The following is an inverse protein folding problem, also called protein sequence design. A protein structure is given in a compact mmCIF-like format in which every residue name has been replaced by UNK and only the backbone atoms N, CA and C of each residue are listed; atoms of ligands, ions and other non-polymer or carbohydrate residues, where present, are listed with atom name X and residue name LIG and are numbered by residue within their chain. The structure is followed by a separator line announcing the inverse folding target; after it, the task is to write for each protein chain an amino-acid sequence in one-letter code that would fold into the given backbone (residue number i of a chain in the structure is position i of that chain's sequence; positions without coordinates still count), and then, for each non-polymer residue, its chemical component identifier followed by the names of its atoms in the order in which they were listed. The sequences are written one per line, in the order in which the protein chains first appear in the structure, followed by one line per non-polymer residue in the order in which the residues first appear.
data_IF_992979947232
#
_entry.id   IF_992979947232
#
_cell.length_a   1.000
_cell.length_b   1.000
_cell.length_c   1.000
_cell.angle_alpha   90.00
_cell.angle_beta   90.00
_cell.angle_gamma   90.00
#
_symmetry.space_group_name_H-M   'P 1'
#
loop_
_entity.id
_entity.type
_entity.pdbx_description
1 polymer ?
#
# COMPACT_ATOMS: atom_id res chain seq x y z
N UNK A 1 13.62 4.92 3.01
CA UNK A 1 12.26 4.46 3.69
C UNK A 1 11.79 3.36 3.19
N UNK A 2 11.25 2.10 3.65
CA UNK A 2 10.19 1.10 3.17
C UNK A 2 9.12 1.47 3.00
N UNK A 3 8.01 1.84 2.22
CA UNK A 3 6.89 2.27 1.89
C UNK A 3 6.22 0.47 0.92
N UNK A 4 4.88 0.83 0.71
CA UNK A 4 4.28 0.22 0.04
C UNK A 4 2.83 1.24 -0.37
N UNK A 5 2.21 1.33 -1.59
CA UNK A 5 1.16 2.25 -2.07
C UNK A 5 0.56 1.68 -2.96
N UNK A 6 -0.76 1.88 -3.11
CA UNK A 6 -1.54 1.52 -3.84
C UNK A 6 -2.59 2.19 -4.09
N UNK A 7 -2.95 1.90 -5.06
CA UNK A 7 -4.38 2.91 -6.02
C UNK A 7 -4.79 2.42 -7.13
N UNK A 8 -6.59 2.88 -6.94
CA UNK A 8 -7.54 2.17 -7.96
C UNK A 8 -8.95 3.44 -7.72
N UNK A 9 -9.05 3.65 -9.32
CA UNK A 9 -10.24 4.28 -9.50
C UNK A 9 -11.60 4.07 -8.03
N UNK A 10 -12.32 5.09 -8.28
CA UNK A 10 -13.24 4.85 -7.66
C UNK A 10 -14.16 3.70 -8.27
N UNK A 11 -14.05 2.58 -7.57
CA UNK A 11 -15.01 1.31 -7.94
C UNK A 11 -16.42 1.96 -6.80
N UNK A 12 -16.97 1.24 -6.86
CA UNK A 12 -18.96 1.06 -6.18
C UNK A 12 -18.35 0.40 -5.03
N UNK A 13 -17.10 0.29 -4.43
CA UNK A 13 -16.99 -0.39 -2.99
C UNK A 13 -17.28 0.69 -2.15
N UNK A 14 -18.35 0.43 -1.17
CA UNK A 14 -18.73 1.11 -0.10
C UNK A 14 -17.60 1.05 0.95
N UNK A 15 -17.82 1.22 1.97
CA UNK A 15 -16.37 1.52 3.34
C UNK A 15 -16.61 0.49 3.57
N UNK A 16 -17.90 -0.38 3.93
CA UNK A 16 -17.30 -1.61 4.79
C UNK A 16 -16.52 -2.78 3.63
N UNK A 17 -16.65 -2.62 2.52
CA UNK A 17 -15.64 -2.95 1.64
C UNK A 17 -14.20 -3.22 1.82
N UNK A 18 -14.16 -1.53 1.54
CA UNK A 18 -12.75 -1.03 1.90
C UNK A 18 -12.50 -1.57 3.21
N UNK A 19 -12.83 -1.26 4.37
CA UNK A 19 -12.75 -1.98 5.60
C UNK A 19 -12.03 -3.75 5.77
N UNK A 20 -12.78 -4.28 5.07
CA UNK A 20 -12.35 -5.84 4.82
C UNK A 20 -11.35 -5.92 4.54
N UNK A 21 -11.16 -5.22 3.17
CA UNK A 21 -10.21 -5.69 2.48
C UNK A 21 -8.82 -5.16 3.69
N UNK A 22 -8.85 -3.97 3.90
CA UNK A 22 -7.51 -3.48 4.93
C UNK A 22 -7.49 -4.45 5.79
N UNK A 23 -8.35 -4.39 6.40
CA UNK A 23 -8.24 -5.94 7.21
C UNK A 23 -7.75 -6.82 7.35
N UNK A 24 -7.89 -7.85 6.17
CA UNK A 24 -7.29 -8.72 5.48
C UNK A 24 -6.05 -9.19 5.18
N UNK A 25 -5.74 -7.36 4.51
CA UNK A 25 -4.11 -7.06 4.31
C UNK A 25 -3.50 -7.30 5.73
N UNK A 26 -4.26 -6.29 6.77
CA UNK A 26 -3.35 -6.37 8.28
C UNK A 26 -2.87 -7.71 8.37
N UNK A 27 -4.49 -8.60 8.66
CA UNK A 27 -4.33 -10.00 8.69
C UNK A 27 -3.26 -11.00 8.08
N UNK A 28 -3.08 -10.86 6.83
CA UNK A 28 -2.08 -11.65 5.89
C UNK A 28 -0.63 -11.15 6.33
N UNK A 29 -0.46 -9.47 6.30
CA UNK A 29 0.74 -9.16 6.75
C UNK A 29 1.42 -9.80 8.02
N UNK A 30 -0.03 -9.68 8.95
CA UNK A 30 0.65 -10.18 10.37
C UNK A 30 1.03 -11.82 10.26
N UNK A 31 0.71 -12.63 9.32
CA UNK A 31 0.87 -14.22 8.98
C UNK A 31 2.52 -14.32 8.97
N UNK A 32 2.62 -13.39 7.76
CA UNK A 32 4.02 -13.31 7.39
C UNK A 32 5.43 -12.66 8.22
N UNK A 33 4.71 -11.85 9.55
CA UNK A 33 5.67 -11.05 10.23
C UNK A 33 4.43 -10.66 11.51
N UNK A 34 4.94 -11.33 12.50
CA UNK A 34 4.14 -11.88 13.92
C UNK A 34 4.25 -10.59 14.50
N UNK A 35 5.19 -9.35 14.43
CA UNK A 35 5.13 -8.24 14.93
C UNK A 35 4.15 -7.32 14.68
N UNK A 36 3.76 -7.85 13.07
CA UNK A 36 2.21 -6.59 12.50
C UNK A 36 0.79 -7.21 12.67
N UNK A 37 0.79 -8.26 13.48
CA UNK A 37 -0.45 -8.99 13.56
C UNK A 37 -1.25 -8.23 14.96
N UNK A 38 -0.86 -7.43 15.25
CA UNK A 38 -1.74 -6.36 16.24
C UNK A 38 -1.58 -5.30 15.93
N UNK A 39 -2.64 -4.35 14.94
CA UNK A 39 -2.90 -3.11 14.56
C UNK A 39 -3.97 -2.45 15.47
N UNK A 40 -3.11 -0.79 15.94
CA UNK A 40 -4.68 0.26 16.45
C UNK A 40 -4.55 1.57 15.96
N UNK A 41 -5.46 2.13 16.50
CA UNK A 41 -5.66 3.45 15.65
C UNK A 41 -4.25 4.54 15.92
N UNK A 42 -4.25 5.16 15.12
CA UNK A 42 -3.22 6.21 15.21
C UNK A 42 -3.87 7.50 16.33
N UNK A 43 -3.08 8.09 17.33
CA UNK A 43 -3.66 9.41 18.02
C UNK A 43 -2.58 9.98 18.35
N UNK A 44 -2.52 11.14 19.04
CA UNK A 44 -1.78 12.17 19.17
C UNK A 44 -0.46 11.89 20.34
N UNK A 45 -0.35 10.55 20.63
CA UNK A 45 1.27 10.12 21.21
C UNK A 45 0.81 9.03 21.26
N UNK A 46 1.74 8.17 21.56
CA UNK A 46 1.72 6.59 21.58
C UNK A 46 1.58 6.11 22.09
N UNK A 47 1.03 6.86 23.69
CA UNK A 47 0.60 6.11 25.02
C UNK A 47 -1.55 6.31 24.42
N UNK A 48 -1.73 7.16 23.76
CA UNK A 48 -2.88 7.24 23.83
C UNK A 48 -3.44 6.38 22.65
N UNK A 49 -2.71 6.11 21.22
CA UNK A 49 -2.92 5.13 20.65
C UNK A 49 -2.55 4.01 21.18
N UNK A 50 -2.04 3.37 22.02
CA UNK A 50 -2.11 1.71 22.80
C UNK A 50 -3.51 1.88 23.74
N UNK A 51 -3.93 3.18 24.04
CA UNK A 51 -5.40 2.81 24.47
C UNK A 51 -6.60 2.90 23.70
N UNK A 52 -6.29 3.23 22.21
CA UNK A 52 -7.21 2.27 21.48
C UNK A 52 -7.77 1.59 21.02
N UNK A 53 -8.72 1.09 20.60
CA UNK A 53 -8.98 -0.41 20.52
C UNK A 53 -8.33 -1.07 19.29
N UNK A 54 -7.57 -2.31 19.31
CA UNK A 54 -7.57 -3.18 18.14
C UNK A 54 -8.57 -3.04 17.15
N UNK A 55 -8.05 -2.59 16.12
CA UNK A 55 -8.51 -2.55 14.73
C UNK A 55 -9.54 -3.80 14.43
N UNK A 56 -10.76 -3.65 13.88
CA UNK A 56 -11.74 -4.56 13.98
C UNK A 56 -12.12 -3.91 12.33
N UNK A 57 -13.15 -4.71 10.97
CA UNK A 57 -13.74 -4.43 10.37
C UNK A 57 -14.81 -3.50 10.62
N UNK A 58 -15.77 -3.61 12.04
CA UNK A 58 -16.49 -2.47 12.23
C UNK A 58 -16.16 -1.48 12.78
N UNK A 59 -15.10 -1.30 13.47
CA UNK A 59 -13.95 -0.29 13.99
C UNK A 59 -13.40 0.69 12.62
N UNK A 60 -12.97 -0.25 11.85
CA UNK A 60 -12.28 0.37 11.05
C UNK A 60 -13.42 1.81 10.13
N UNK A 61 -14.73 0.69 9.74
CA UNK A 61 -15.82 1.40 9.06
C UNK A 61 -16.24 2.77 10.12
N UNK A 62 -16.83 2.47 11.30
CA UNK A 62 -16.86 3.70 12.18
C UNK A 62 -15.62 4.87 12.07
N UNK A 63 -14.68 4.16 12.11
CA UNK A 63 -13.61 5.52 11.60
C UNK A 63 -13.74 6.40 10.44
N UNK A 64 -13.18 5.46 9.40
CA UNK A 64 -13.64 6.11 7.78
C UNK A 64 -14.65 6.98 8.08
N UNK A 65 -16.36 6.68 8.30
CA UNK A 65 -17.36 7.43 8.21
C UNK A 65 -16.90 8.53 8.92
N UNK A 66 -16.41 8.59 10.14
CA UNK A 66 -16.33 9.63 11.52
C UNK A 66 -15.36 10.72 10.40
N UNK A 67 -14.32 9.95 9.49
CA UNK A 67 -13.29 10.65 9.42
C UNK A 67 -13.27 11.34 8.08
N UNK A 68 -14.37 11.46 7.35
CA UNK A 68 -14.42 11.49 5.83
C UNK A 68 -14.00 10.83 4.80
N UNK A 69 -13.87 8.79 5.17
CA UNK A 69 -12.85 8.04 4.74
C UNK A 69 -11.57 8.12 4.47
N UNK A 70 -10.78 8.71 5.53
CA UNK A 70 -9.88 8.76 6.17
C UNK A 70 -9.85 7.90 7.03
N UNK A 71 -8.50 6.70 7.82
CA UNK A 71 -8.25 5.98 8.28
C UNK A 71 -6.63 6.19 8.32
N UNK A 72 -6.07 5.95 9.91
CA UNK A 72 -4.69 5.55 10.28
C UNK A 72 -4.60 5.02 11.30
N UNK A 73 -3.51 3.78 10.85
CA UNK A 73 -3.34 2.66 11.84
C UNK A 73 -2.21 2.46 11.75
N UNK A 74 -1.63 1.93 12.69
CA UNK A 74 -0.37 1.63 13.01
C UNK A 74 0.07 0.37 13.72
N UNK A 75 1.12 -0.55 13.58
CA UNK A 75 1.61 -1.62 14.41
C UNK A 75 2.48 -1.32 15.78
N UNK A 76 1.49 -1.58 17.01
CA UNK A 76 2.33 -1.08 18.04
C UNK A 76 4.16 -2.05 18.03
N UNK A 77 4.23 -3.00 17.85
CA UNK A 77 5.36 -4.26 17.67
C UNK A 77 6.05 -4.06 16.84
N UNK A 78 5.65 -3.33 14.93
CA UNK A 78 6.11 -3.30 14.59
C UNK A 78 6.61 -2.13 13.90
N UNK A 79 7.16 -1.67 12.97
CA UNK A 79 7.64 -0.61 12.48
C UNK A 79 6.74 0.03 11.42
N UNK A 80 5.12 -1.19 10.78
CA UNK A 80 4.41 -0.07 10.33
C UNK A 80 3.67 1.14 10.29
N UNK A 81 3.08 1.90 9.67
CA UNK A 81 1.70 2.55 9.62
C UNK A 81 1.63 2.04 8.10
N UNK A 82 -0.07 2.15 8.65
CA UNK A 82 -0.78 2.27 7.55
C UNK A 82 -2.05 3.17 7.26
N UNK A 83 -1.54 4.16 5.97
CA UNK A 83 -3.27 5.35 6.13
C UNK A 83 -3.91 5.01 4.66
N UNK A 84 -5.27 4.92 4.80
CA UNK A 84 -6.22 4.54 4.47
C UNK A 84 -7.03 6.25 3.75
N UNK A 85 -7.45 6.28 2.29
CA UNK A 85 -8.10 7.31 2.08
C UNK A 85 -8.67 6.41 1.12
N UNK A 86 -10.45 6.44 1.57
CA UNK A 86 -11.21 6.29 1.01
C UNK A 86 -12.70 7.04 0.34
N UNK A 87 -11.90 8.67 0.19
CA UNK A 87 -12.77 9.01 -0.12
C UNK A 87 -13.20 9.87 -1.21
N UNK A 88 -14.33 10.86 -1.20
CA UNK A 88 -14.25 11.30 -2.44
C UNK A 88 -13.66 13.06 -2.43
N UNK A 89 -13.01 12.75 -1.01
CA UNK A 89 -12.09 14.25 -0.55
C UNK A 89 -10.98 14.58 -1.10
N UNK A 90 -10.90 13.12 -2.15
CA UNK A 90 -9.91 13.62 -3.46
C UNK A 90 -10.54 13.70 -4.55
N UNK A 91 -11.47 14.76 -4.41
CA UNK A 91 -12.05 16.17 -5.27
C UNK A 91 -11.10 15.69 -6.49
N UNK A 92 -9.77 15.44 -6.85
CA UNK A 92 -8.89 16.05 -7.54
C UNK A 92 -8.98 14.97 -7.96
N UNK A 93 -9.10 13.66 -7.90
CA UNK A 93 -8.91 12.95 -8.70
C UNK A 93 -9.31 10.94 -8.85
N UNK A 94 -10.37 11.19 -8.10
CA UNK A 94 -11.30 9.99 -7.92
C UNK A 94 -10.22 8.50 -7.06
N UNK A 95 -9.48 8.79 -6.23
CA UNK A 95 -8.49 7.53 -6.00
C UNK A 95 -8.35 7.37 -4.43
N UNK A 96 -9.00 5.67 -4.67
CA UNK A 96 -8.71 5.58 -3.02
C UNK A 96 -7.29 5.48 -3.19
N UNK A 97 -6.49 4.86 -2.15
CA UNK A 97 -4.98 4.92 -1.73
C UNK A 97 -5.16 4.10 -0.79
N UNK A 98 -4.11 2.94 -0.70
CA UNK A 98 -4.09 2.89 0.40
C UNK A 98 -2.69 2.79 0.96
N UNK A 99 -1.87 3.31 1.96
CA UNK A 99 -0.35 2.73 1.82
C UNK A 99 0.52 2.82 3.53
N UNK A 100 1.05 1.65 3.27
CA UNK A 100 1.86 1.14 4.19
C UNK A 100 3.05 1.74 3.93
N UNK A 101 3.77 1.74 5.03
CA UNK A 101 5.15 2.65 5.36
C UNK A 101 5.98 2.94 6.48
N UNK A 102 7.16 2.84 6.74
CA UNK A 102 7.98 2.97 7.97
C UNK A 102 8.94 2.74 8.02
N UNK A 103 9.86 3.59 9.01
CA UNK A 103 11.42 3.60 8.75
C UNK A 103 12.51 2.62 8.34
N UNK A 104 11.61 1.50 8.58
CA UNK A 104 11.95 0.21 8.38
C UNK A 104 11.70 -0.68 8.10
N UNK A 105 11.90 -1.78 7.24
CA UNK A 105 11.00 -2.66 6.49
C UNK A 105 10.68 -3.89 7.97
N UNK A 106 9.66 -4.26 7.64
CA UNK A 106 8.66 -4.93 8.51
C UNK A 106 10.39 -6.02 8.96
N UNK A 107 10.57 -7.03 9.96
CA UNK A 107 11.25 -7.94 10.19
C UNK A 107 13.15 -7.96 9.36
N UNK A 108 13.99 -6.64 9.89
CA UNK A 108 14.92 -6.28 9.43
C UNK A 108 14.90 -7.20 8.00
N UNK A 109 14.37 -7.39 7.45
CA UNK A 109 14.52 -7.68 5.66
C UNK A 109 14.97 -6.48 4.88
N UNK A 110 15.76 -6.75 4.26
CA UNK A 110 16.91 -5.78 3.18
C UNK A 110 15.29 -4.93 2.75
N UNK A 111 15.77 -3.76 2.84
CA UNK A 111 14.82 -2.94 2.20
C UNK A 111 14.68 -2.83 0.57
N UNK A 112 15.71 -3.24 0.14
CA UNK A 112 15.77 -3.59 -1.04
C UNK A 112 15.82 -5.27 -1.52
N UNK A 113 15.09 -6.11 -0.82
CA UNK A 113 15.01 -7.20 -0.91
C UNK A 113 13.49 -7.44 -1.84
N UNK A 114 13.98 -7.71 -3.08
CA UNK A 114 12.76 -7.84 -4.44
C UNK A 114 12.17 -8.72 -4.59
N UNK A 115 12.17 -9.96 -3.31
CA UNK A 115 11.00 -11.41 -3.35
C UNK A 115 10.26 -11.03 -2.58
N UNK A 116 10.78 -10.29 -1.35
CA UNK A 116 9.65 -9.91 -0.06
C UNK A 116 8.92 -8.63 -0.94
N UNK A 117 9.14 -7.88 -1.49
CA UNK A 117 8.58 -6.56 -2.15
C UNK A 117 7.69 -7.10 -3.15
N UNK A 118 8.11 -8.51 -4.16
CA UNK A 118 7.04 -8.91 -4.78
C UNK A 118 6.22 -9.88 -4.28
N UNK A 119 6.44 -10.68 -2.95
CA UNK A 119 5.25 -11.20 -2.51
C UNK A 119 4.45 -10.26 -1.55
N UNK A 120 4.94 -9.24 -1.22
CA UNK A 120 3.78 -8.13 -1.28
C UNK A 120 2.89 -7.31 -1.75
N UNK A 121 3.52 -7.21 -2.97
CA UNK A 121 2.90 -6.57 -4.34
C UNK A 121 1.58 -7.39 -4.48
N UNK A 122 1.98 -8.60 -4.90
CA UNK A 122 1.45 -9.48 -5.77
C UNK A 122 -0.16 -9.93 -4.40
N UNK A 123 0.07 -10.20 -3.02
CA UNK A 123 -0.94 -9.83 -2.01
C UNK A 123 -1.44 -8.67 -1.90
N UNK A 124 -0.84 -7.28 -2.17
CA UNK A 124 -1.88 -6.29 -2.36
C UNK A 124 -2.51 -6.23 -3.43
N UNK A 125 -2.21 -6.93 -5.06
CA UNK A 125 -2.94 -7.08 -6.38
C UNK A 125 -4.30 -8.05 -5.54
N UNK A 126 -4.12 -8.77 -4.74
CA UNK A 126 -4.52 -10.29 -4.78
C UNK A 126 -6.07 -9.11 -4.02
N UNK A 127 -5.88 -8.86 -2.90
CA UNK A 127 -6.81 -8.01 -1.86
C UNK A 127 -7.71 -7.05 -2.57
N UNK A 128 -6.77 -6.19 -3.24
CA UNK A 128 -7.09 -4.70 -3.87
C UNK A 128 -7.46 -4.43 -5.20
N UNK A 129 -7.17 -5.63 -6.15
CA UNK A 129 -6.98 -5.58 -7.31
C UNK A 129 -6.40 -3.98 -8.44
N UNK A 130 -5.40 -3.39 -7.79
CA UNK A 130 -5.87 -2.41 -7.67
C UNK A 130 -5.19 -1.61 -9.51
N UNK A 131 -4.95 -0.13 -9.65
CA UNK A 131 -4.56 0.16 -10.67
C UNK A 131 -2.97 0.17 -10.71
N UNK A 132 -2.18 0.29 -9.78
CA UNK A 132 -0.85 0.25 -9.58
C UNK A 132 -0.34 -0.40 -8.14
N UNK A 133 0.60 -0.26 -7.96
CA UNK A 133 1.53 -0.92 -6.93
C UNK A 133 2.67 -0.40 -7.20
N UNK A 134 2.92 0.12 -6.10
CA UNK A 134 4.77 0.69 -5.60
C UNK A 134 5.06 -0.36 -4.27
N UNK A 135 6.05 -1.11 -4.08
CA UNK A 135 6.37 -1.73 -3.21
C UNK A 135 8.14 -1.75 -2.71
N UNK A 136 8.54 -1.60 -1.69
CA UNK A 136 10.33 -1.25 -1.36
C UNK A 136 10.62 -0.27 -1.10
N UNK A 137 12.14 0.20 -1.06
CA UNK A 137 12.29 1.68 -0.86
C UNK A 137 12.22 2.50 -1.54
N UNK A 138 11.79 3.86 -1.10
CA UNK A 138 11.65 4.86 -1.85
C UNK A 138 12.63 5.66 -2.38
N UNK A 139 12.82 5.62 -3.68
CA UNK A 139 14.28 6.03 -4.02
C UNK A 139 13.16 7.81 -4.57
N UNK A 140 13.78 9.13 -4.41
CA UNK A 140 12.76 10.15 -4.51
C UNK A 140 13.30 10.92 -6.11
N UNK A 141 14.29 9.75 -6.87
CA UNK A 141 14.62 10.46 -7.90
C UNK A 141 13.66 10.77 -9.33
N UNK A 142 12.84 9.46 -9.29
CA UNK A 142 12.07 9.60 -10.30
C UNK A 142 10.81 9.74 -10.22
N UNK A 143 10.14 10.71 -10.22
CA UNK A 143 8.58 11.49 -9.78
C UNK A 143 8.63 11.27 -11.65
N UNK A 144 7.26 10.86 -12.11
CA UNK A 144 6.43 11.02 -13.09
C UNK A 144 5.30 11.79 -12.73
N UNK A 145 5.25 12.91 -13.09
CA UNK A 145 3.76 13.48 -13.25
C UNK A 145 3.64 13.67 -12.04
N UNK A 146 4.24 14.00 -11.05
CA UNK A 146 4.04 14.14 -8.86
C UNK A 146 3.63 12.20 -8.73
N UNK A 147 4.14 11.27 -9.33
CA UNK A 147 4.04 9.84 -8.81
C UNK A 147 5.65 9.35 -8.85
N UNK A 148 5.78 9.11 -7.64
CA UNK A 148 7.01 7.88 -7.29
C UNK A 148 7.15 7.02 -7.90
N UNK A 149 7.69 6.50 -9.03
CA UNK A 149 8.00 5.22 -10.00
C UNK A 149 9.12 4.56 -9.43
N UNK A 150 9.43 4.38 -8.17
CA UNK A 150 10.64 3.37 -8.10
C UNK A 150 10.34 3.14 -6.80
N UNK A 151 9.58 1.55 -6.28
CA UNK A 151 10.38 0.78 -5.41
C UNK A 151 11.23 -0.61 -5.80
N UNK A 152 11.45 -1.22 -5.34
CA UNK A 152 11.95 -2.91 -5.55
C UNK A 152 11.36 -3.23 -6.68
N UNK A 153 9.53 -3.23 -6.49
CA UNK A 153 8.80 -4.46 -7.01
C UNK A 153 7.64 -2.75 -7.38
N UNK A 154 7.21 -2.62 -8.95
CA UNK A 154 6.03 -1.94 -8.82
C UNK A 154 5.12 -2.77 -9.77
N UNK A 155 4.02 -2.20 -10.09
CA UNK A 155 2.68 -3.39 -10.57
C UNK A 155 2.18 -1.91 -11.37
N UNK A 156 1.31 -2.21 -12.34
CA UNK A 156 0.38 -1.20 -12.90
C UNK A 156 -0.34 -2.31 -13.76
N UNK A 157 -1.53 -1.99 -13.92
CA UNK A 157 -2.58 -2.50 -14.95
C UNK A 157 -2.29 -2.56 -16.40
N UNK A 158 -2.48 -3.41 -17.12
CA UNK A 158 -1.93 -3.80 -18.65
C UNK A 158 -2.38 -1.73 -19.59
N UNK A 159 -3.96 -1.63 -19.28
CA UNK A 159 -3.93 -0.08 -19.94
C UNK A 159 -3.19 0.79 -19.00
N UNK A 160 -2.97 0.72 -17.91
CA UNK A 160 -2.28 1.83 -17.59
C UNK A 160 -0.76 1.48 -17.75
N UNK A 161 -0.19 0.46 -17.94
CA UNK A 161 1.62 0.04 -18.16
C UNK A 161 1.90 0.58 -19.57
N UNK A 162 0.50 0.25 -20.76
CA UNK A 162 0.90 0.66 -22.05
C UNK A 162 0.77 1.70 -21.98
N UNK A 163 0.46 2.98 -21.22
CA UNK A 163 0.25 4.49 -21.40
C UNK A 163 1.36 4.90 -21.04
N UNK A 164 2.23 4.13 -20.09
CA UNK A 164 3.67 4.68 -19.41
C UNK A 164 4.82 5.21 -20.57
N UNK A 165 5.35 6.18 -19.96
CA UNK A 165 6.65 7.10 -21.17
C UNK A 165 7.23 5.19 -21.33
N UNK A 166 8.54 5.68 -22.65
CA UNK A 166 8.81 4.77 -23.77
C UNK A 166 9.93 3.93 -21.93
N UNK A 167 10.75 5.14 -21.51
CA UNK A 167 11.70 4.71 -20.85
C UNK A 167 11.41 4.05 -18.96
N UNK A 168 9.99 4.19 -18.85
CA UNK A 168 9.36 3.23 -17.96
C UNK A 168 8.92 1.73 -18.44
N UNK A 169 8.65 1.79 -19.60
CA UNK A 169 8.59 0.50 -20.26
C UNK A 169 9.78 -0.19 -20.51
N UNK A 170 11.22 0.41 -20.80
CA UNK A 170 12.22 0.12 -20.57
C UNK A 170 12.88 -0.47 -19.17
N UNK A 171 12.04 -0.35 -18.22
CA UNK A 171 12.39 -0.75 -16.97
C UNK A 171 12.24 -2.71 -17.09
N UNK A 172 13.08 -2.85 -16.37
CA UNK A 172 12.99 -4.42 -16.23
C UNK A 172 11.50 -5.21 -15.91
N UNK A 173 10.60 -5.74 -16.48
CA UNK A 173 10.13 -6.92 -16.69
C UNK A 173 10.26 -7.98 -16.03
N UNK A 174 9.46 -8.37 -14.42
CA UNK A 174 9.58 -9.37 -13.73
C UNK A 174 8.78 -10.53 -14.23
N UNK A 175 7.24 -9.73 -14.30
CA UNK A 175 6.20 -11.02 -14.63
C UNK A 175 5.40 -10.04 -15.24
N UNK A 176 4.34 -10.75 -16.26
CA UNK A 176 3.50 -9.81 -17.16
C UNK A 176 2.18 -11.51 -16.34
N UNK A 177 0.71 -10.90 -16.44
CA UNK A 177 -0.03 -11.35 -16.13
C UNK A 177 -1.37 -10.75 -17.00
N UNK A 178 -2.34 -11.50 -16.96
CA UNK A 178 -3.36 -11.14 -18.08
C UNK A 178 -4.20 -9.74 -17.39
N UNK A 179 -4.28 -9.38 -16.08
CA UNK A 179 -4.76 -8.40 -15.66
C UNK A 179 -3.10 -6.86 -15.54
N UNK A 180 -2.55 -7.31 -15.91
CA UNK A 180 -1.04 -6.64 -15.59
C UNK A 180 0.28 -6.59 -15.56
N UNK A 181 1.40 -5.78 -15.26
CA UNK A 181 2.50 -6.02 -15.63
C UNK A 181 3.46 -5.83 -14.24
N UNK A 182 4.11 -7.04 -13.18
CA UNK A 182 5.33 -6.57 -12.57
C UNK A 182 6.17 -5.91 -13.24
N UNK A 183 7.20 -4.78 -12.26
CA UNK A 183 8.29 -4.67 -13.39
C UNK A 183 9.27 -3.68 -11.78
N UNK A 184 10.49 -3.93 -12.01
CA UNK A 184 11.39 -2.91 -11.23
C UNK A 184 12.71 -2.15 -12.19
N UNK A 185 12.96 -1.55 -11.21
CA UNK A 185 13.55 -0.49 -11.37
C UNK A 185 14.58 -1.21 -13.05
N UNK A 186 15.52 -0.50 -13.79
CA UNK A 186 16.27 -0.91 -14.56
C UNK A 186 17.07 -0.74 -13.72
N UNK A 187 18.31 -2.22 -13.92
CA UNK A 187 19.32 -2.18 -13.59
C UNK A 187 20.47 -1.03 -13.83
N UNK A 188 21.08 -0.32 -12.50
CA UNK A 188 21.94 0.61 -12.73
C UNK A 188 23.30 0.06 -13.33
N UNK A 189 23.41 -0.14 -14.38
CA UNK A 189 25.14 -0.04 -15.37
C UNK A 189 25.92 0.91 -14.64
#
# INVERSE_FOLDING_TARGET
MWSLRCGWRPSSWEMEDVAARVVEWCSQVGGFYPELSEWRFTAGSKRAALATPVVTEHELVRNLVADGGLASIWAPQGPLRVDVSASDYAKRKNLFRFAAGGRRSPANVDEDDEDVAMAMAEMTCRIFSPEYVNCGKEELELMLDGRALVSAVNYARRDRYDSYPDFVRAARVIRTTEEGVFFARPDND
#
